data_IF_608113346397
#
_entry.id   IF_608113346397
#
_cell.length_a   1.000
_cell.length_b   1.000
_cell.length_c   1.000
_cell.angle_alpha   90.00
_cell.angle_beta   90.00
_cell.angle_gamma   90.00
#
_symmetry.space_group_name_H-M   'P 1'
#
loop_
_entity.id
_entity.type
_entity.pdbx_description
1 polymer ?
#
# COMPACT_ATOMS: atom_id res chain seq x y z
N UNK A 1 -8.24 14.92 -28.40
CA UNK A 1 -9.03 13.76 -27.89
C UNK A 1 -8.05 14.06 -26.28
N UNK A 2 -9.30 13.54 -25.31
CA UNK A 2 -8.75 13.57 -24.11
C UNK A 2 -8.62 12.07 -23.85
N UNK A 3 -7.45 11.25 -23.28
CA UNK A 3 -6.92 10.23 -22.65
C UNK A 3 -7.79 10.09 -21.42
N UNK A 4 -8.93 9.80 -21.26
CA UNK A 4 -9.55 9.31 -20.65
C UNK A 4 -8.57 8.72 -19.84
N UNK A 5 -8.17 8.49 -18.62
CA UNK A 5 -7.64 7.47 -17.70
C UNK A 5 -8.83 7.11 -17.01
N UNK A 6 -8.43 5.53 -16.66
CA UNK A 6 -9.36 4.59 -16.25
C UNK A 6 -9.48 4.87 -14.62
N UNK A 7 -10.72 4.45 -14.50
CA UNK A 7 -10.67 4.59 -12.94
C UNK A 7 -9.27 4.13 -12.16
N UNK A 8 -9.40 2.85 -12.81
CA UNK A 8 -8.29 2.02 -12.11
C UNK A 8 -7.02 2.73 -12.10
N UNK A 9 -6.76 3.53 -13.14
CA UNK A 9 -5.48 4.21 -13.52
C UNK A 9 -4.94 5.61 -12.21
N UNK A 10 -6.32 6.12 -12.55
CA UNK A 10 -7.06 7.40 -11.67
C UNK A 10 -6.76 7.01 -10.36
N UNK A 11 -6.98 5.38 -9.52
CA UNK A 11 -6.79 5.74 -8.30
C UNK A 11 -5.34 5.06 -7.74
N UNK A 12 -5.11 4.67 -8.83
CA UNK A 12 -3.52 4.23 -8.97
C UNK A 12 -2.82 5.72 -8.88
N UNK A 13 -2.94 6.86 -9.48
CA UNK A 13 -2.60 8.13 -9.60
C UNK A 13 -2.22 8.52 -7.98
N UNK A 14 -3.83 8.46 -7.98
CA UNK A 14 -4.32 9.43 -6.64
C UNK A 14 -3.76 8.43 -5.19
N UNK A 15 -3.51 7.19 -5.48
CA UNK A 15 -2.88 6.59 -4.42
C UNK A 15 -1.60 6.81 -4.27
N UNK A 16 -0.99 7.20 -5.58
CA UNK A 16 0.55 7.13 -5.36
C UNK A 16 0.75 8.87 -4.94
N UNK A 17 0.32 9.34 -5.41
CA UNK A 17 -0.09 10.97 -4.53
C UNK A 17 -0.14 11.28 -3.24
N UNK A 18 -1.34 10.28 -2.64
CA UNK A 18 -1.46 10.30 -1.03
C UNK A 18 0.16 9.45 -0.65
N UNK A 19 0.61 8.69 -0.75
CA UNK A 19 1.66 7.91 -0.24
C UNK A 19 3.24 9.51 -0.46
N UNK A 20 3.26 9.61 -1.58
CA UNK A 20 4.01 10.85 -1.44
C UNK A 20 3.71 12.19 -0.28
N UNK A 21 2.62 12.34 -0.17
CA UNK A 21 2.37 13.81 0.78
C UNK A 21 2.58 12.92 1.89
N UNK A 22 1.53 11.84 2.46
CA UNK A 22 1.97 11.08 3.74
C UNK A 22 3.26 10.83 4.11
N UNK A 23 4.07 10.34 3.40
CA UNK A 23 5.56 10.58 3.76
C UNK A 23 6.07 11.37 4.06
N UNK A 24 5.99 12.92 3.49
CA UNK A 24 6.58 13.97 3.96
C UNK A 24 5.74 14.54 4.92
N UNK A 25 4.71 14.28 5.65
CA UNK A 25 3.85 14.66 6.79
C UNK A 25 4.22 13.55 7.80
N UNK A 26 4.60 12.78 7.48
CA UNK A 26 5.15 11.54 8.52
C UNK A 26 6.44 12.39 8.85
N UNK A 27 7.03 12.51 7.96
CA UNK A 27 9.08 13.38 7.94
C UNK A 27 8.74 14.24 9.49
N UNK A 28 8.13 15.14 8.40
CA UNK A 28 7.45 16.75 9.62
C UNK A 28 7.20 16.45 10.74
N UNK A 29 6.15 15.55 11.08
CA UNK A 29 5.30 15.11 12.66
C UNK A 29 6.54 14.21 12.92
N UNK A 30 7.26 14.12 12.48
CA UNK A 30 8.91 13.17 13.10
C UNK A 30 9.87 14.23 13.68
N UNK A 31 9.74 15.28 13.05
CA UNK A 31 10.71 16.04 12.70
C UNK A 31 10.46 16.95 13.93
N UNK A 32 9.03 17.46 14.07
CA UNK A 32 8.36 18.24 15.10
C UNK A 32 7.92 17.86 16.35
N UNK A 33 8.11 16.51 16.56
CA UNK A 33 7.76 15.70 17.85
C UNK A 33 9.57 15.51 18.44
N UNK A 34 10.71 15.27 17.44
CA UNK A 34 11.90 15.72 17.87
C UNK A 34 12.34 16.79 18.48
N UNK A 35 11.53 17.86 18.74
CA UNK A 35 11.86 19.50 18.79
C UNK A 35 13.09 19.80 18.06
N UNK A 36 13.49 19.89 16.54
CA UNK A 36 14.30 20.07 15.82
C UNK A 36 13.46 21.00 15.25
N UNK A 37 12.39 21.04 15.09
CA UNK A 37 12.29 22.37 14.21
C UNK A 37 11.00 23.33 15.14
N UNK A 38 10.99 24.67 14.42
CA UNK A 38 10.31 25.85 14.74
C UNK A 38 8.95 25.76 14.86
N UNK A 39 7.96 25.69 15.85
CA UNK A 39 6.78 24.82 16.12
C UNK A 39 5.81 26.23 15.67
N UNK A 40 6.13 27.68 15.48
CA UNK A 40 5.50 28.81 14.76
C UNK A 40 5.89 29.06 13.68
N UNK A 41 5.01 29.38 12.63
CA UNK A 41 5.25 29.94 11.52
C UNK A 41 4.41 31.47 10.71
N UNK A 42 4.35 31.84 9.86
CA UNK A 42 3.41 33.06 9.51
C UNK A 42 2.12 32.67 9.59
N UNK A 43 1.62 31.47 8.92
CA UNK A 43 0.13 31.52 8.75
C UNK A 43 0.03 30.29 10.27
N UNK A 44 0.84 29.45 10.93
CA UNK A 44 -0.10 28.51 11.11
C UNK A 44 0.85 27.97 12.60
N UNK A 45 0.99 27.47 13.15
CA UNK A 45 1.24 26.82 14.61
C UNK A 45 1.22 25.53 14.87
N UNK A 46 2.05 24.53 14.97
CA UNK A 46 1.74 23.02 15.34
C UNK A 46 1.78 23.01 17.10
N UNK A 47 1.50 22.63 17.85
CA UNK A 47 1.42 21.56 19.12
C UNK A 47 1.77 20.75 19.15
N UNK A 48 2.68 20.41 19.90
CA UNK A 48 3.32 18.70 20.21
C UNK A 48 2.40 18.50 21.04
N UNK A 49 1.76 17.34 21.57
CA UNK A 49 1.17 16.95 22.87
C UNK A 49 1.41 15.57 23.26
N UNK A 50 1.65 15.13 24.26
CA UNK A 50 2.18 13.44 24.45
C UNK A 50 0.99 13.20 25.45
N UNK A 51 0.05 12.27 24.97
CA UNK A 51 -0.94 11.62 25.06
C UNK A 51 -0.96 10.14 25.82
N UNK A 52 -0.50 9.69 27.31
CA UNK A 52 -0.49 8.48 27.31
C UNK A 52 -1.48 7.60 28.13
N UNK A 53 -1.91 6.75 27.27
CA UNK A 53 -3.54 5.76 27.48
C UNK A 53 -2.93 4.63 27.53
N UNK A 54 -4.34 4.08 28.61
CA UNK A 54 -3.92 2.51 28.22
C UNK A 54 -4.59 1.57 27.67
N UNK A 55 -3.56 0.45 26.72
CA UNK A 55 -3.88 -0.05 25.69
C UNK A 55 -4.60 -1.52 26.44
N UNK A 56 -4.93 -2.19 25.58
CA UNK A 56 -5.73 -3.54 26.12
C UNK A 56 -4.62 -4.85 25.75
N UNK A 57 -4.36 -5.15 26.31
CA UNK A 57 -3.40 -6.35 26.08
C UNK A 57 -3.77 -7.76 25.52
N UNK A 58 -4.85 -7.73 24.90
CA UNK A 58 -5.07 -9.40 23.90
C UNK A 58 -4.40 -10.06 24.36
N UNK A 59 -3.14 -10.12 24.31
CA UNK A 59 -2.10 -11.26 24.65
C UNK A 59 -2.10 -12.17 25.85
N UNK A 60 -2.78 -10.72 27.08
CA UNK A 60 -2.50 -11.10 28.55
C UNK A 60 -4.39 -12.16 28.39
N UNK A 61 -4.97 -12.21 27.73
CA UNK A 61 -6.04 -12.81 28.27
C UNK A 61 -6.05 -14.79 28.64
N UNK A 62 -6.71 -14.91 29.56
CA UNK A 62 -6.61 -16.27 29.83
C UNK A 62 -7.43 -16.77 28.14
N UNK A 63 -6.66 -18.30 27.74
CA UNK A 63 -7.07 -19.21 26.98
C UNK A 63 -8.09 -19.69 26.96
N UNK A 64 -9.03 -19.57 28.36
CA UNK A 64 -10.77 -19.66 28.56
C UNK A 64 -11.23 -18.45 27.10
N UNK A 65 -11.02 -17.16 27.04
CA UNK A 65 -11.22 -16.13 26.73
C UNK A 65 -11.14 -16.24 25.22
N UNK A 66 -9.95 -17.06 24.93
CA UNK A 66 -9.82 -16.49 23.77
C UNK A 66 -10.09 -17.68 22.71
N UNK A 67 -10.99 -18.61 23.27
CA UNK A 67 -10.81 -20.23 23.01
C UNK A 67 -12.64 -19.77 22.78
N UNK A 68 -13.38 -18.79 23.38
CA UNK A 68 -14.58 -18.85 23.94
C UNK A 68 -15.38 -17.66 22.71
N UNK A 69 -16.27 -18.97 21.28
CA UNK A 69 -16.93 -18.22 20.67
C UNK A 69 -17.59 -17.32 20.71
N UNK A 70 -17.97 -16.99 22.17
CA UNK A 70 -19.10 -16.24 22.56
C UNK A 70 -18.65 -14.56 22.15
N UNK A 71 -17.28 -14.53 22.13
CA UNK A 71 -16.73 -13.19 22.41
C UNK A 71 -16.15 -12.95 20.87
N UNK A 72 -16.37 -13.79 19.96
CA UNK A 72 -15.79 -13.28 18.43
C UNK A 72 -16.60 -13.20 17.63
N UNK A 73 -16.85 -12.25 16.93
CA UNK A 73 -17.60 -11.92 15.69
C UNK A 73 -16.79 -12.22 14.15
N UNK A 74 -17.40 -12.35 13.28
CA UNK A 74 -16.78 -12.34 11.75
C UNK A 74 -17.24 -11.11 11.34
N UNK A 75 -16.18 -10.37 11.01
CA UNK A 75 -17.01 -9.18 10.23
C UNK A 75 -15.73 -9.43 8.85
N UNK A 76 -16.38 -8.60 7.67
CA UNK A 76 -16.04 -8.74 6.80
C UNK A 76 -15.71 -7.47 6.44
N UNK A 77 -14.35 -7.45 5.47
CA UNK A 77 -13.75 -5.96 5.24
C UNK A 77 -13.46 -6.13 3.71
N UNK A 78 -13.47 -5.66 2.86
CA UNK A 78 -13.38 -5.65 1.42
C UNK A 78 -11.73 -4.62 1.52
N UNK A 79 -10.49 -4.72 0.61
CA UNK A 79 -9.94 -3.92 0.55
C UNK A 79 -9.60 -3.61 -0.67
N UNK A 80 -9.38 -2.53 -1.58
CA UNK A 80 -8.89 -2.28 -2.49
C UNK A 80 -7.34 -2.06 -2.89
N UNK A 81 -6.75 -2.86 -3.51
CA UNK A 81 -5.11 -2.41 -3.90
C UNK A 81 -5.08 -2.31 -4.54
N UNK A 82 -3.97 -1.84 -5.47
CA UNK A 82 -3.85 -1.58 -6.72
C UNK A 82 -2.29 -1.93 -7.19
N UNK A 83 -2.27 -2.72 -7.88
CA UNK A 83 -1.26 -3.51 -8.76
C UNK A 83 -0.89 -3.46 -10.06
N UNK A 84 0.64 -3.05 -10.55
CA UNK A 84 0.78 -2.94 -11.81
C UNK A 84 0.04 -4.09 -12.71
N UNK A 85 -0.55 -4.29 -13.81
CA UNK A 85 -1.00 -5.19 -14.69
C UNK A 85 0.50 -5.97 -14.68
N UNK A 86 0.55 -7.36 -14.55
CA UNK A 86 1.57 -8.40 -14.93
C UNK A 86 1.46 -8.30 -16.18
N UNK A 87 2.31 -7.94 -17.07
CA UNK A 87 2.62 -8.02 -18.61
C UNK A 87 3.16 -9.43 -18.77
N UNK A 88 2.77 -10.63 -18.74
CA UNK A 88 3.04 -11.54 -19.24
C UNK A 88 3.48 -11.74 -20.60
N UNK A 89 4.93 -11.32 -20.81
CA UNK A 89 5.01 -10.84 -22.12
C UNK A 89 5.33 -12.54 -22.27
N UNK A 90 4.29 -12.83 -23.35
CA UNK A 90 3.82 -13.98 -24.27
C UNK A 90 5.10 -13.46 -25.13
N UNK A 91 6.30 -14.47 -25.02
CA UNK A 91 7.23 -14.77 -26.22
C UNK A 91 6.87 -15.78 -26.85
N UNK A 92 6.01 -15.11 -28.28
CA UNK A 92 6.14 -15.55 -29.13
C UNK A 92 7.35 -16.17 -30.29
N UNK A 93 7.65 -17.00 -29.49
CA UNK A 93 8.98 -18.11 -30.29
C UNK A 93 8.23 -18.93 -30.65
N UNK A 94 7.76 -18.33 -32.08
CA UNK A 94 7.55 -18.77 -33.20
C UNK A 94 8.55 -19.76 -33.61
N UNK A 95 8.29 -21.45 -33.73
CA UNK A 95 9.74 -21.90 -34.30
C UNK A 95 9.78 -22.21 -36.09
N UNK A 96 10.46 -21.72 -36.15
CA UNK A 96 11.03 -21.48 -37.33
C UNK A 96 11.52 -23.20 -38.11
N UNK A 97 10.10 -23.75 -37.83
CA UNK A 97 10.54 -25.32 -39.02
C UNK A 97 10.62 -24.89 -40.79
N UNK A 98 11.90 -25.06 -41.05
CA UNK A 98 12.28 -25.23 -42.59
C UNK A 98 12.41 -26.26 -42.74
N UNK A 99 12.28 -27.14 -43.35
CA UNK A 99 12.30 -28.61 -44.28
C UNK A 99 13.63 -29.02 -44.86
N UNK A 100 13.55 -30.23 -45.11
CA UNK A 100 13.98 -31.20 -46.82
C UNK A 100 15.65 -31.17 -46.22
N UNK A 101 15.91 -32.65 -46.06
CA UNK A 101 16.95 -33.46 -46.85
C UNK A 101 16.63 -33.14 -48.21
N UNK A 102 18.07 -33.54 -48.40
CA UNK A 102 18.17 -33.43 -50.40
C UNK A 102 19.39 -33.82 -50.57
N UNK A 103 19.28 -35.21 -50.90
CA UNK A 103 20.47 -36.02 -51.25
C UNK A 103 21.04 -35.53 -52.34
N UNK A 104 22.63 -36.01 -52.55
CA UNK A 104 23.39 -36.60 -53.96
C UNK A 104 24.66 -36.50 -53.94
N UNK A 105 24.81 -38.08 -54.15
CA UNK A 105 26.43 -38.21 -54.54
C UNK A 105 27.55 -37.86 -54.11
#
# INVERSE_FOLDING_TARGET
>A
MILKMTPADELASLRAQIRKLARREAQLRFDFASGKLPTTGMNCKVTVSTKRHKVFCKELLPDHVLADPRFWQMQETQWVDVKAPTVTATHDAAPLTGPAASRMQ
#
